data_IF_824996749899
#
_entry.id   IF_824996749899
#
_cell.length_a   1.000
_cell.length_b   1.000
_cell.length_c   1.000
_cell.angle_alpha   90.00
_cell.angle_beta   90.00
_cell.angle_gamma   90.00
#
_symmetry.space_group_name_H-M   'P 1'
#
loop_
_entity.id
_entity.type
_entity.pdbx_description
1 polymer ?
#
# COMPACT_ATOMS: atom_id res chain seq x y z
N UNK A 1 10.85 15.43 -1.14
CA UNK A 1 10.05 13.82 -0.59
C UNK A 1 10.30 13.04 -0.22
N UNK A 2 9.86 12.55 0.40
CA UNK A 2 10.37 11.14 1.49
C UNK A 2 9.75 10.14 0.06
N UNK A 3 10.54 8.68 0.24
CA UNK A 3 10.19 7.64 -0.15
C UNK A 3 10.80 6.35 0.31
N UNK A 4 9.86 5.15 0.19
CA UNK A 4 10.16 4.01 0.96
C UNK A 4 11.49 3.29 -0.19
N UNK A 5 12.35 2.98 0.80
CA UNK A 5 13.42 1.65 0.19
C UNK A 5 13.02 0.20 -0.19
N UNK A 6 12.29 0.41 -1.43
CA UNK A 6 11.04 -0.50 -2.63
C UNK A 6 11.19 -0.30 -3.85
N UNK A 7 11.51 1.15 -4.27
CA UNK A 7 11.39 1.54 -5.95
C UNK A 7 13.12 1.15 -6.32
N UNK A 8 12.86 0.86 -7.60
CA UNK A 8 14.25 0.28 -8.12
C UNK A 8 15.10 2.10 -8.51
N UNK A 9 16.69 1.24 -8.29
CA UNK A 9 17.46 2.43 -8.50
C UNK A 9 17.57 3.33 -9.29
N UNK A 10 17.17 2.62 -10.28
CA UNK A 10 17.50 3.55 -11.67
C UNK A 10 15.67 4.54 -11.85
N UNK A 11 14.77 4.69 -10.74
CA UNK A 11 13.78 5.05 -10.76
C UNK A 11 14.14 6.21 -9.79
N UNK A 12 14.71 6.15 -8.70
CA UNK A 12 15.26 7.02 -8.17
C UNK A 12 16.26 8.10 -8.75
N UNK A 13 17.57 7.18 -9.52
CA UNK A 13 18.32 8.37 -10.10
C UNK A 13 17.49 9.28 -10.68
N UNK A 14 17.04 8.58 -11.73
CA UNK A 14 15.90 9.45 -12.49
C UNK A 14 15.34 10.45 -11.93
N UNK A 15 14.50 10.12 -11.05
CA UNK A 15 13.94 11.12 -10.07
C UNK A 15 14.50 12.35 -9.76
N UNK A 16 15.91 11.86 -9.19
CA UNK A 16 17.11 12.74 -9.03
C UNK A 16 17.45 13.60 -9.94
N UNK A 17 17.81 13.16 -11.16
CA UNK A 17 18.25 13.94 -12.52
C UNK A 17 17.03 15.22 -12.55
N UNK A 18 15.90 14.73 -12.48
CA UNK A 18 14.88 15.71 -12.44
C UNK A 18 14.68 16.99 -11.87
N UNK A 19 15.83 17.04 -10.75
CA UNK A 19 15.67 18.25 -9.71
C UNK A 19 15.26 17.21 -8.08
N UNK A 20 14.27 16.20 -8.36
CA UNK A 20 13.67 15.87 -6.90
C UNK A 20 14.49 15.53 -5.84
N UNK A 21 14.57 16.53 -4.78
CA UNK A 21 15.02 16.06 -3.28
C UNK A 21 14.41 14.88 -2.90
N UNK A 22 15.47 13.72 -2.46
CA UNK A 22 14.64 11.96 -2.35
C UNK A 22 15.20 12.09 -0.97
N UNK A 23 13.78 11.64 0.21
CA UNK A 23 14.67 11.28 1.49
C UNK A 23 14.07 9.82 1.32
N UNK A 24 15.25 8.85 1.33
CA UNK A 24 15.08 7.52 1.67
C UNK A 24 14.59 7.20 2.85
N UNK A 25 13.77 5.80 3.17
CA UNK A 25 13.19 6.05 4.60
C UNK A 25 13.06 4.35 4.29
N UNK A 26 13.43 3.70 5.61
CA UNK A 26 12.80 2.30 5.69
C UNK A 26 11.53 1.66 5.45
N UNK A 27 11.13 0.15 4.84
CA UNK A 27 10.32 -0.12 4.27
C UNK A 27 8.87 0.04 5.64
N UNK A 28 7.74 -0.28 5.23
CA UNK A 28 6.60 0.17 5.66
C UNK A 28 6.46 1.15 6.86
N UNK A 29 7.25 2.50 6.66
CA UNK A 29 7.21 3.20 7.79
C UNK A 29 5.58 4.25 7.93
N UNK A 30 5.22 4.13 9.07
CA UNK A 30 3.85 4.81 9.06
C UNK A 30 3.49 6.28 8.48
N UNK A 31 4.51 7.04 7.93
CA UNK A 31 4.55 8.25 7.19
C UNK A 31 4.33 8.41 5.92
N UNK A 32 3.95 7.05 5.01
CA UNK A 32 2.89 6.71 4.50
C UNK A 32 1.89 6.10 4.67
N UNK A 33 1.30 6.10 2.98
CA UNK A 33 -0.03 5.53 3.04
C UNK A 33 -0.92 4.38 3.91
N UNK A 34 -2.26 4.19 4.57
CA UNK A 34 -2.47 3.42 5.54
C UNK A 34 -4.26 2.96 4.66
N UNK A 35 -3.80 2.44 3.74
CA UNK A 35 -5.10 2.29 2.46
C UNK A 35 -5.77 1.48 3.41
N UNK A 36 -7.05 1.25 2.97
CA UNK A 36 -7.93 -0.14 2.90
C UNK A 36 -8.85 -0.44 1.61
N UNK A 37 -9.15 -1.34 0.95
CA UNK A 37 -10.01 -1.59 -0.02
C UNK A 37 -10.86 -2.89 -0.39
N UNK A 38 -12.36 -2.87 -0.64
CA UNK A 38 -13.26 -3.77 -0.69
C UNK A 38 -13.12 -4.08 -2.49
N UNK A 39 -13.21 -5.14 -3.11
CA UNK A 39 -13.89 -5.39 -4.46
C UNK A 39 -14.94 -6.27 -4.22
N UNK A 40 -16.00 -5.97 -4.77
CA UNK A 40 -16.94 -7.01 -5.03
C UNK A 40 -17.06 -7.63 -6.25
N UNK A 41 -16.76 -8.79 -6.86
CA UNK A 41 -16.70 -9.67 -7.41
C UNK A 41 -18.84 -9.93 -7.75
N UNK A 42 -19.40 -9.09 -8.71
CA UNK A 42 -21.01 -9.12 -8.81
C UNK A 42 -20.79 -10.33 -9.66
N UNK A 43 -20.11 -10.98 -10.35
CA UNK A 43 -20.23 -12.55 -11.17
C UNK A 43 -20.58 -13.95 -10.33
N UNK A 44 -19.90 -13.79 -9.23
CA UNK A 44 -19.49 -14.63 -8.18
C UNK A 44 -19.95 -14.54 -6.95
N UNK A 45 -20.39 -13.04 -6.53
CA UNK A 45 -20.72 -12.86 -5.20
C UNK A 45 -19.59 -12.32 -4.54
N UNK A 46 -18.51 -13.06 -4.76
CA UNK A 46 -17.50 -12.93 -3.85
C UNK A 46 -17.21 -11.21 -3.32
N UNK A 47 -17.03 -11.06 -1.74
CA UNK A 47 -16.05 -9.71 -1.65
C UNK A 47 -14.76 -10.05 -1.03
N UNK A 48 -13.89 -9.40 -1.72
CA UNK A 48 -12.13 -9.40 -1.60
C UNK A 48 -12.15 -8.24 -0.49
N UNK A 49 -11.36 -8.28 0.54
CA UNK A 49 -10.77 -7.46 1.35
C UNK A 49 -9.38 -6.89 1.39
N UNK A 50 -8.79 -6.25 1.78
CA UNK A 50 -7.14 -5.71 1.80
C UNK A 50 -7.13 -4.62 3.01
N UNK A 51 -6.04 -5.02 3.62
CA UNK A 51 -5.65 -3.81 4.84
C UNK A 51 -4.21 -3.85 4.88
N UNK A 52 -3.44 -2.64 4.11
CA UNK A 52 -2.02 -1.99 4.21
C UNK A 52 -1.42 -2.63 5.68
N UNK A 53 -0.64 -3.22 5.28
CA UNK A 53 0.28 -3.58 6.42
C UNK A 53 1.16 -2.83 7.71
N UNK A 54 1.07 -1.33 7.03
CA UNK A 54 1.68 -0.51 7.95
C UNK A 54 0.59 -0.20 8.93
N UNK A 55 -0.52 -0.75 8.69
CA UNK A 55 -2.11 -0.67 9.47
C UNK A 55 -2.18 -1.26 10.57
N UNK A 56 -2.44 -1.31 11.80
CA UNK A 56 -3.10 -2.23 12.66
C UNK A 56 -4.32 -2.34 12.55
N UNK A 57 -4.71 -3.28 11.16
CA UNK A 57 -6.00 -3.40 10.85
C UNK A 57 -6.18 -4.87 9.49
N UNK A 58 -6.95 -4.96 9.92
CA UNK A 58 -7.32 -6.62 8.99
C UNK A 58 -8.39 -6.65 8.00
N UNK A 59 -8.30 -7.26 6.97
CA UNK A 59 -9.63 -8.00 6.22
C UNK A 59 -10.32 -8.89 7.04
N UNK A 60 -11.21 -9.48 7.62
CA UNK A 60 -11.90 -10.08 8.05
C UNK A 60 -13.12 -10.51 7.05
N UNK A 61 -12.97 -11.57 6.85
CA UNK A 61 -15.00 -12.30 6.24
C UNK A 61 -15.59 -12.01 7.00
N UNK A 62 -16.83 -11.69 5.99
CA UNK A 62 -18.32 -11.63 6.74
C UNK A 62 -18.58 -13.08 7.27
N UNK A 63 -18.92 -13.25 8.99
CA UNK A 63 -19.05 -14.13 9.37
C UNK A 63 -20.68 -15.21 8.51
N UNK A 64 -20.41 -16.54 8.69
CA UNK A 64 -21.42 -16.81 8.16
C UNK A 64 -22.56 -17.32 9.80
N UNK A 65 -23.67 -16.47 9.11
CA UNK A 65 -24.78 -16.38 10.19
C UNK A 65 -25.69 -17.26 9.48
N UNK A 66 -26.38 -18.53 10.61
CA UNK A 66 -27.36 -19.27 10.48
C UNK A 66 -28.49 -18.54 9.62
#
# INVERSE_FOLDING_TARGET
MSIEFRLPASTLQQLSERGHIIRIQREYVEAMGRGQAILHDSKTGTNYAASDPRADGAAIPEPIVP
#
